data_IF_063704766095
#
_entry.id   IF_063704766095
#
_cell.length_a   1.000
_cell.length_b   1.000
_cell.length_c   1.000
_cell.angle_alpha   90.00
_cell.angle_beta   90.00
_cell.angle_gamma   90.00
#
_symmetry.space_group_name_H-M   'P 1'
#
loop_
_entity.id
_entity.type
_entity.pdbx_description
1 polymer ?
#
# COMPACT_ATOMS: atom_id res chain seq x y z
N UNK A 1 -2.53 -19.09 -3.13
CA UNK A 1 -1.55 -19.27 -3.83
C UNK A 1 -0.86 -20.66 -3.46
N UNK A 2 -0.77 -21.23 -4.96
CA UNK A 2 -0.37 -22.64 -4.85
C UNK A 2 1.01 -23.14 -4.84
N UNK A 3 1.76 -21.65 -4.61
CA UNK A 3 3.11 -22.29 -5.41
C UNK A 3 3.71 -21.51 -4.25
N UNK A 4 3.35 -20.54 -2.91
CA UNK A 4 3.39 -19.69 -2.03
C UNK A 4 4.79 -18.45 -2.86
N UNK A 5 5.58 -18.37 -2.13
CA UNK A 5 6.51 -17.21 -2.62
C UNK A 5 7.13 -17.20 -4.14
N UNK A 6 7.74 -18.54 -3.86
CA UNK A 6 8.14 -18.90 -5.04
C UNK A 6 7.21 -19.02 -6.99
N UNK A 7 6.49 -17.95 -7.28
CA UNK A 7 5.62 -18.43 -8.54
C UNK A 7 6.55 -18.64 -9.78
N UNK A 8 6.25 -19.32 -10.52
CA UNK A 8 6.31 -19.76 -12.01
C UNK A 8 6.28 -18.63 -12.53
N UNK A 9 7.28 -18.04 -13.43
CA UNK A 9 6.54 -17.25 -14.74
C UNK A 9 5.35 -16.65 -15.02
N UNK A 10 4.33 -18.07 -15.61
CA UNK A 10 3.15 -19.05 -16.22
C UNK A 10 2.17 -18.16 -15.54
N UNK A 11 2.25 -18.60 -14.21
CA UNK A 11 1.32 -17.88 -12.61
C UNK A 11 1.81 -16.40 -12.72
N UNK A 12 2.61 -15.88 -12.55
CA UNK A 12 2.98 -14.42 -12.34
C UNK A 12 2.06 -13.73 -14.04
N UNK A 13 2.68 -14.12 -14.87
CA UNK A 13 2.02 -13.20 -16.38
C UNK A 13 0.19 -13.74 -15.97
N UNK A 14 -0.35 -14.95 -15.26
CA UNK A 14 -1.29 -14.75 -15.46
C UNK A 14 -2.81 -14.05 -14.54
N UNK A 15 -1.97 -13.96 -13.58
CA UNK A 15 -2.33 -12.63 -12.16
C UNK A 15 -2.29 -11.62 -12.83
N UNK A 16 -1.16 -11.15 -13.87
CA UNK A 16 -1.07 -9.91 -14.19
C UNK A 16 -2.45 -9.64 -15.12
N UNK A 17 -2.56 -10.61 -16.32
CA UNK A 17 -3.36 -10.58 -16.98
C UNK A 17 -4.93 -10.29 -16.26
N UNK A 18 -4.86 -11.57 -15.22
CA UNK A 18 -6.49 -11.14 -14.50
C UNK A 18 -6.44 -9.42 -14.12
N UNK A 19 -5.52 -9.08 -13.29
CA UNK A 19 -5.44 -7.82 -12.76
C UNK A 19 -5.95 -6.51 -14.02
N UNK A 20 -5.05 -6.64 -15.09
CA UNK A 20 -5.33 -5.74 -16.25
C UNK A 20 -6.59 -5.88 -16.92
N UNK A 21 -7.29 -6.97 -16.90
CA UNK A 21 -8.87 -7.40 -17.33
C UNK A 21 -10.24 -6.70 -16.36
N UNK A 22 -9.52 -7.03 -15.13
CA UNK A 22 -10.47 -5.99 -14.10
C UNK A 22 -10.17 -4.44 -14.17
N UNK A 23 -9.59 -4.32 -15.15
CA UNK A 23 -9.26 -2.46 -15.18
C UNK A 23 -8.45 -2.02 -14.28
N UNK A 24 -8.03 -2.58 -13.67
CA UNK A 24 -6.42 -1.72 -12.64
C UNK A 24 -5.22 -1.57 -13.66
N UNK A 25 -4.63 -0.37 -13.27
CA UNK A 25 -3.46 0.14 -14.06
C UNK A 25 -2.53 0.07 -13.19
N UNK A 26 -2.46 -0.31 -12.28
CA UNK A 26 -1.05 0.00 -11.26
C UNK A 26 -1.51 -1.27 -9.76
N UNK A 27 -0.48 -1.48 -9.77
CA UNK A 27 -0.16 -2.29 -8.45
C UNK A 27 1.17 -2.16 -7.49
N UNK A 28 0.89 -2.48 -6.29
CA UNK A 28 1.28 -2.08 -5.15
C UNK A 28 1.94 -3.63 -4.62
N UNK A 29 3.47 -3.58 -4.61
CA UNK A 29 4.07 -4.92 -4.12
C UNK A 29 4.21 -5.20 -2.64
N UNK A 30 3.09 -5.18 -2.07
CA UNK A 30 2.68 -5.25 -0.54
C UNK A 30 3.55 -6.52 -0.13
N UNK A 31 4.03 -6.73 0.49
CA UNK A 31 4.81 -5.60 1.32
C UNK A 31 6.45 -5.53 1.27
N UNK A 32 7.39 -5.85 0.29
CA UNK A 32 8.59 -5.80 0.22
C UNK A 32 9.30 -5.79 -1.69
N UNK A 33 9.82 -5.56 -1.66
CA UNK A 33 10.65 -5.91 -3.55
C UNK A 33 10.26 -7.16 -4.13
N UNK A 34 9.64 -6.76 -5.40
CA UNK A 34 9.20 -8.29 -6.00
C UNK A 34 10.34 -8.56 -6.93
N UNK A 35 10.19 -10.10 -7.54
CA UNK A 35 11.09 -10.63 -8.62
C UNK A 35 10.96 -9.66 -10.34
N UNK A 36 12.24 -9.65 -10.90
CA UNK A 36 12.38 -8.54 -11.65
C UNK A 36 11.78 -9.32 -12.78
N UNK A 37 11.36 -10.40 -13.02
CA UNK A 37 10.40 -10.58 -14.30
C UNK A 37 8.94 -10.62 -13.88
N UNK A 38 8.14 -10.01 -12.41
CA UNK A 38 7.36 -9.96 -12.23
C UNK A 38 7.48 -8.23 -12.85
N UNK A 39 8.19 -7.14 -12.73
CA UNK A 39 8.79 -5.59 -13.19
C UNK A 39 8.98 -6.07 -14.72
N UNK A 40 9.85 -7.14 -15.54
CA UNK A 40 9.84 -7.20 -16.59
C UNK A 40 8.61 -7.00 -17.16
N UNK A 41 7.54 -8.03 -16.93
CA UNK A 41 6.30 -8.06 -16.80
C UNK A 41 5.46 -6.87 -16.88
N UNK A 42 4.88 -6.14 -16.32
CA UNK A 42 4.75 -4.83 -15.86
C UNK A 42 5.24 -4.15 -17.10
N UNK A 43 6.47 -4.22 -17.10
CA UNK A 43 7.03 -3.22 -18.14
C UNK A 43 6.14 -3.42 -19.42
N UNK A 44 6.71 -4.31 -19.88
CA UNK A 44 6.21 -4.93 -21.15
C UNK A 44 4.76 -4.74 -20.93
N UNK A 45 3.75 -4.91 -20.52
CA UNK A 45 2.21 -4.89 -20.02
C UNK A 45 1.36 -3.54 -19.87
N UNK A 46 2.76 -2.89 -19.55
CA UNK A 46 2.45 -1.12 -19.02
C UNK A 46 1.49 -1.24 -18.17
N UNK A 47 1.46 -2.19 -16.63
CA UNK A 47 1.40 -1.76 -15.68
C UNK A 47 2.24 -1.00 -14.59
N UNK A 48 1.56 0.20 -14.13
CA UNK A 48 2.40 1.07 -13.26
C UNK A 48 2.38 0.11 -11.70
N UNK A 49 3.75 0.21 -11.09
CA UNK A 49 4.01 -0.58 -9.73
C UNK A 49 4.60 0.70 -8.95
N UNK A 50 3.97 0.35 -7.16
CA UNK A 50 4.64 0.98 -6.38
C UNK A 50 5.43 -0.11 -5.97
N UNK A 51 7.15 0.15 -5.90
CA UNK A 51 7.42 -0.91 -4.72
C UNK A 51 7.87 -0.41 -3.57
N UNK A 52 8.02 -1.15 -2.83
CA UNK A 52 7.93 -0.76 -1.51
C UNK A 52 9.33 -1.72 -0.72
N UNK A 53 9.51 -0.65 0.38
CA UNK A 53 10.50 -1.54 1.81
C UNK A 53 9.46 -2.68 2.30
N UNK A 54 10.45 -3.85 2.70
CA UNK A 54 9.93 -4.80 3.52
C UNK A 54 8.99 -4.62 4.99
N UNK A 55 9.28 -3.45 6.05
CA UNK A 55 9.09 -3.26 6.95
C UNK A 55 7.01 -2.99 6.73
N UNK A 56 6.53 -3.11 7.78
CA UNK A 56 4.96 -3.53 7.67
C UNK A 56 4.77 -3.81 9.21
N UNK A 57 3.88 -3.04 9.52
CA UNK A 57 3.09 -3.20 11.03
C UNK A 57 3.99 -3.42 12.50
N UNK A 58 5.08 -2.59 11.78
CA UNK A 58 6.03 -2.42 13.01
C UNK A 58 6.25 -1.51 13.88
N UNK A 59 5.62 -1.58 15.23
CA UNK A 59 5.36 -0.92 16.13
C UNK A 59 6.61 -0.25 16.96
N UNK A 60 6.88 0.73 17.52
CA UNK A 60 8.08 2.03 17.56
C UNK A 60 9.07 0.91 18.40
N UNK A 61 8.39 0.02 19.35
CA UNK A 61 9.34 -0.60 20.56
C UNK A 61 10.09 -1.40 19.88
N UNK A 62 9.58 -2.22 18.78
CA UNK A 62 10.22 -3.06 17.85
C UNK A 62 11.14 -2.54 16.60
N UNK A 63 10.63 -1.16 16.15
CA UNK A 63 11.72 -0.46 15.30
C UNK A 63 13.04 0.01 16.07
N UNK A 64 12.67 0.52 17.72
CA UNK A 64 14.01 0.14 18.50
C UNK A 64 15.16 -1.14 17.99
N UNK A 65 14.68 -1.71 17.53
CA UNK A 65 15.46 -3.07 17.18
C UNK A 65 17.11 -2.56 16.83
N UNK A 66 18.19 -2.46 17.23
CA UNK A 66 19.29 -2.33 16.53
C UNK A 66 19.98 -2.44 14.96
N UNK A 67 19.32 -3.59 14.64
CA UNK A 67 19.13 -4.13 13.08
C UNK A 67 18.16 -3.51 12.52
N UNK A 68 17.02 -2.74 13.10
CA UNK A 68 15.92 -2.25 11.94
C UNK A 68 16.32 -1.24 10.72
N UNK A 69 16.98 -0.39 11.24
CA UNK A 69 17.39 1.13 10.35
C UNK A 69 18.23 0.60 9.33
N UNK A 70 19.60 -0.49 9.61
CA UNK A 70 19.66 -1.09 8.71
C UNK A 70 19.99 -2.18 7.71
N UNK A 71 18.52 -3.03 8.53
CA UNK A 71 17.97 -3.67 7.43
C UNK A 71 17.10 -2.74 6.35
N UNK A 72 16.47 -1.61 6.82
CA UNK A 72 15.84 -0.68 5.56
C UNK A 72 16.65 -0.26 5.16
N UNK A 73 17.93 0.16 5.51
CA UNK A 73 18.72 0.65 4.34
C UNK A 73 18.72 -0.39 3.20
N UNK A 74 19.73 -2.00 3.48
CA UNK A 74 19.82 -2.69 3.02
C UNK A 74 19.22 -2.93 1.86
N UNK A 75 17.72 -3.25 2.35
CA UNK A 75 16.70 -3.68 1.67
C UNK A 75 16.00 -2.24 0.20
N UNK A 76 16.26 -0.82 0.79
CA UNK A 76 16.32 0.06 -0.53
C UNK A 76 17.50 0.24 -0.97
N UNK A 77 18.74 -0.25 -0.62
CA UNK A 77 19.51 0.47 -1.59
C UNK A 77 19.48 -0.98 -2.35
N UNK A 78 19.09 -2.25 -2.41
CA UNK A 78 19.50 -3.27 -2.92
C UNK A 78 17.97 -2.95 -3.93
N UNK A 79 17.13 -2.83 -3.49
CA UNK A 79 15.65 -2.56 -4.64
C UNK A 79 16.08 -1.61 -5.39
N UNK A 80 16.58 -0.29 -5.05
CA UNK A 80 16.79 0.54 -6.14
C UNK A 80 18.12 0.24 -7.09
N UNK A 81 18.64 -0.46 -6.55
CA UNK A 81 19.86 -0.19 -7.13
C UNK A 81 19.56 -1.64 -8.19
N UNK A 82 18.77 -2.88 -8.09
CA UNK A 82 18.54 -3.65 -9.24
C UNK A 82 17.21 -3.09 -9.75
N UNK A 83 16.30 -2.23 -9.78
CA UNK A 83 15.32 -2.26 -10.01
C UNK A 83 14.92 -0.92 -10.94
N UNK A 84 16.31 0.06 -10.37
CA UNK A 84 16.29 1.52 -11.25
C UNK A 84 15.53 1.97 -12.90
N UNK A 85 16.02 0.89 -13.62
CA UNK A 85 15.56 0.94 -15.48
C UNK A 85 14.63 0.37 -15.25
N UNK A 86 13.45 -0.10 -14.10
CA UNK A 86 12.24 -0.66 -14.70
C UNK A 86 11.40 0.22 -14.75
N UNK A 87 10.55 1.16 -16.20
CA UNK A 87 9.75 2.20 -16.35
C UNK A 87 8.54 2.06 -15.93
N UNK A 88 7.72 0.65 -15.48
CA UNK A 88 7.18 0.33 -14.65
C UNK A 88 7.32 0.84 -13.47
N UNK A 89 7.80 0.96 -12.59
CA UNK A 89 8.21 1.46 -10.74
C UNK A 89 7.83 3.17 -11.26
N UNK A 90 6.69 3.55 -10.84
CA UNK A 90 6.52 5.14 -10.91
C UNK A 90 6.26 5.83 -9.63
N UNK A 91 6.72 4.62 -8.41
CA UNK A 91 7.11 5.53 -6.88
C UNK A 91 7.61 4.97 -6.31
N UNK A 92 8.52 4.88 -5.64
CA UNK A 92 9.46 4.10 -4.11
C UNK A 92 8.54 4.27 -2.93
N UNK A 93 8.17 3.42 -2.34
CA UNK A 93 7.58 3.55 -0.62
C UNK A 93 8.76 2.67 -0.10
N UNK A 94 8.04 3.32 1.42
CA UNK A 94 9.00 2.74 2.50
C UNK A 94 8.44 1.78 3.40
N UNK A 95 7.87 2.25 4.32
CA UNK A 95 7.17 1.16 5.40
C UNK A 95 5.92 1.52 5.18
N UNK A 96 4.95 0.14 5.82
CA UNK A 96 3.61 -0.24 5.57
C UNK A 96 3.29 -0.01 7.19
N UNK A 97 2.29 0.58 8.06
CA UNK A 97 1.70 1.18 9.16
C UNK A 97 2.96 0.67 10.21
N UNK A 98 3.53 1.50 10.03
CA UNK A 98 4.81 1.42 11.28
C UNK A 98 4.72 2.56 12.70
N UNK A 99 5.61 2.61 13.14
CA UNK A 99 5.05 3.36 14.21
C UNK A 99 5.62 5.29 13.99
N UNK A 100 5.10 5.86 12.78
CA UNK A 100 4.79 7.06 12.22
C UNK A 100 4.16 8.22 13.37
N UNK A 101 3.54 7.76 14.34
CA UNK A 101 3.29 8.62 15.18
C UNK A 101 3.59 8.51 16.33
N UNK A 102 5.34 8.70 16.33
CA UNK A 102 6.25 8.80 17.41
C UNK A 102 7.47 9.64 16.40
N UNK A 103 8.40 10.45 17.56
CA UNK A 103 9.74 11.05 17.34
C UNK A 103 10.87 10.46 16.23
N UNK A 104 10.97 9.00 17.48
CA UNK A 104 12.33 7.85 16.76
C UNK A 104 11.36 7.06 15.46
N UNK A 105 10.27 6.74 15.29
CA UNK A 105 9.63 6.58 13.96
C UNK A 105 9.88 7.58 13.04
N UNK A 106 9.78 9.17 13.05
CA UNK A 106 9.62 9.95 12.39
C UNK A 106 10.80 10.27 11.86
N UNK A 107 12.09 10.14 13.26
CA UNK A 107 13.65 9.63 12.04
C UNK A 107 13.85 8.81 11.58
N UNK A 108 13.09 7.74 11.73
CA UNK A 108 13.36 6.32 10.61
C UNK A 108 12.73 6.70 9.50
N UNK A 109 11.34 7.11 9.01
CA UNK A 109 11.20 7.56 8.35
C UNK A 109 12.04 8.71 7.63
N UNK A 110 12.21 9.65 8.07
CA UNK A 110 13.12 10.44 7.36
C UNK A 110 14.46 10.10 6.85
N UNK A 111 15.03 9.43 7.52
CA UNK A 111 16.67 8.72 7.13
C UNK A 111 16.11 7.59 5.77
N UNK A 112 15.16 7.37 5.52
CA UNK A 112 14.81 6.43 4.45
C UNK A 112 14.43 7.16 3.75
N UNK A 113 13.56 8.43 3.20
CA UNK A 113 13.11 8.78 2.76
C UNK A 113 14.01 9.93 1.98
N UNK A 114 15.38 10.01 2.57
CA UNK A 114 16.68 10.60 2.27
C UNK A 114 17.47 9.82 1.70
N UNK A 115 17.52 9.02 1.94
CA UNK A 115 18.30 7.76 1.55
C UNK A 115 17.48 7.51 -0.10
N UNK A 116 16.59 7.34 -0.38
CA UNK A 116 16.10 7.12 -1.81
C UNK A 116 16.45 8.18 -2.46
N UNK A 117 16.02 9.50 -2.13
CA UNK A 117 16.09 10.76 -2.46
C UNK A 117 17.71 10.39 -3.14
N UNK A 118 18.65 10.40 -2.66
CA UNK A 118 20.24 10.10 -2.80
C UNK A 118 20.63 9.51 -3.98
N UNK A 119 19.40 8.02 -3.67
CA UNK A 119 19.99 7.11 -4.76
C UNK A 119 18.73 7.03 -6.43
N UNK A 120 18.05 7.69 -6.45
CA UNK A 120 17.20 7.81 -7.46
C UNK A 120 16.46 9.43 -6.80
N UNK A 121 16.51 10.60 -7.85
CA UNK A 121 15.39 11.72 -8.01
C UNK A 121 14.93 12.07 -9.02
N UNK A 122 14.40 11.04 -9.35
CA UNK A 122 13.50 10.67 -10.70
C UNK A 122 11.97 10.55 -10.59
N UNK A 123 11.98 9.81 -9.45
CA UNK A 123 10.92 9.18 -8.80
C UNK A 123 10.33 9.90 -7.17
N UNK A 124 9.20 9.66 -7.60
CA UNK A 124 8.38 10.21 -5.60
C UNK A 124 8.51 9.39 -5.30
N UNK A 125 8.35 9.52 -3.75
CA UNK A 125 8.15 8.57 -2.39
C UNK A 125 6.66 8.87 -1.55
N UNK A 126 6.60 7.67 -1.18
CA UNK A 126 5.47 7.64 -0.59
C UNK A 126 6.03 6.56 0.82
N UNK A 127 4.49 6.60 1.59
CA UNK A 127 4.38 5.41 3.04
C UNK A 127 2.98 5.28 2.96
N UNK A 128 2.54 4.08 3.31
CA UNK A 128 1.58 3.64 3.70
C UNK A 128 0.68 3.76 5.27
N UNK A 129 0.06 5.10 5.87
CA UNK A 129 0.33 5.41 7.04
C UNK A 129 -1.71 4.54 7.48
N UNK A 130 -2.02 4.11 8.79
CA UNK A 130 -2.81 3.61 9.44
C UNK A 130 -3.21 4.74 10.38
N UNK A 131 -2.12 5.65 10.64
CA UNK A 131 -2.34 6.06 12.36
C UNK A 131 -3.18 7.40 12.42
N UNK A 132 -3.85 8.08 11.08
CA UNK A 132 -5.06 8.87 11.28
C UNK A 132 -4.29 9.91 11.26
N UNK A 133 -4.77 10.76 12.77
CA UNK A 133 -4.40 12.35 12.92
C UNK A 133 -3.12 11.93 14.04
N UNK A 134 -2.78 10.32 14.29
CA UNK A 134 -1.77 10.98 14.63
C UNK A 134 -0.12 10.77 14.19
N UNK A 135 -0.67 10.81 12.94
CA UNK A 135 1.10 10.87 12.11
C UNK A 135 1.56 11.84 12.01
N UNK A 136 3.26 11.91 12.10
CA UNK A 136 4.05 12.70 12.09
C UNK A 136 4.68 13.12 11.19
N UNK A 137 4.54 11.90 10.18
CA UNK A 137 5.69 11.71 8.84
C UNK A 137 5.31 12.36 7.61
N UNK A 138 3.96 12.95 7.05
CA UNK A 138 3.06 13.20 5.92
C UNK A 138 3.77 14.19 5.34
N UNK A 139 4.43 15.08 6.26
CA UNK A 139 5.02 16.30 5.36
C UNK A 139 6.72 15.95 4.60
N UNK A 140 6.81 13.94 4.84
CA UNK A 140 8.46 13.60 4.76
C UNK A 140 8.31 13.45 3.14
N UNK A 141 6.94 12.46 3.02
CA UNK A 141 7.36 12.12 1.31
C UNK A 141 6.45 12.89 0.26
N UNK A 142 6.77 12.52 -0.80
CA UNK A 142 6.34 13.38 -1.75
C UNK A 142 4.58 13.06 -2.28
N UNK A 143 4.01 11.97 -1.88
CA UNK A 143 3.12 11.71 -2.22
C UNK A 143 2.05 11.19 -0.49
N UNK A 144 1.03 11.54 -0.01
CA UNK A 144 0.39 10.80 1.00
C UNK A 144 -0.36 10.00 0.75
N UNK A 145 -0.50 8.93 1.70
CA UNK A 145 -1.11 7.27 1.54
C UNK A 145 -1.71 7.02 2.43
N UNK A 146 -2.71 6.38 2.73
CA UNK A 146 -3.60 5.74 3.46
C UNK A 146 -4.22 4.41 3.19
N UNK A 147 -4.55 3.73 4.95
CA UNK A 147 -4.63 2.53 4.82
C UNK A 147 -5.95 2.68 5.33
N UNK A 148 -7.78 3.05 4.70
CA UNK A 148 -8.53 2.86 5.29
C UNK A 148 -9.95 2.22 4.74
N UNK A 149 -10.37 1.33 6.50
CA UNK A 149 -11.48 0.20 5.97
C UNK A 149 -12.89 0.52 6.00
N UNK A 150 -13.13 1.45 5.43
CA UNK A 150 -14.67 2.29 5.81
C UNK A 150 -15.52 1.02 5.70
N UNK A 151 -17.27 0.95 6.05
CA UNK A 151 -17.93 -0.19 6.31
C UNK A 151 -17.62 -1.48 6.44
N UNK A 152 -16.27 -1.42 6.71
CA UNK A 152 -15.51 -2.83 7.30
C UNK A 152 -15.06 -2.95 8.92
N UNK A 153 -13.93 -2.19 8.95
CA UNK A 153 -13.90 -1.80 10.44
C UNK A 153 -14.28 -0.36 10.98
N UNK A 154 -14.99 0.35 10.77
CA UNK A 154 -15.59 1.64 10.30
C UNK A 154 -16.98 1.81 10.06
N UNK A 155 -17.94 2.32 10.43
CA UNK A 155 -19.19 2.52 10.21
C UNK A 155 -19.19 3.97 9.24
N UNK A 156 -18.08 4.71 9.33
CA UNK A 156 -18.45 5.43 7.94
C UNK A 156 -18.02 5.08 6.94
N UNK A 157 -18.52 6.24 5.77
CA UNK A 157 -18.39 6.08 4.63
C UNK A 157 -17.15 6.06 3.84
N UNK A 158 -16.85 5.82 2.84
CA UNK A 158 -15.01 5.94 2.14
C UNK A 158 -14.82 7.72 2.11
N UNK A 159 -16.09 8.02 1.40
CA UNK A 159 -16.20 9.79 1.61
C UNK A 159 -15.72 10.69 2.69
N UNK A 160 -16.41 10.34 3.92
CA UNK A 160 -16.16 10.73 5.22
C UNK A 160 -14.91 10.66 5.56
N UNK A 161 -14.10 9.41 5.54
CA UNK A 161 -13.32 8.99 6.11
C UNK A 161 -12.18 9.76 5.43
N UNK A 162 -12.27 9.61 3.84
CA UNK A 162 -10.63 9.98 2.85
C UNK A 162 -11.30 11.22 3.53
N UNK A 163 -12.29 12.30 3.27
CA UNK A 163 -12.08 13.62 3.34
C UNK A 163 -11.78 14.32 4.27
N UNK A 164 -11.98 13.43 5.67
CA UNK A 164 -11.94 14.14 6.93
C UNK A 164 -9.86 13.79 7.20
N UNK A 165 -9.33 12.99 6.19
CA UNK A 165 -8.19 12.60 6.15
C UNK A 165 -7.62 13.91 5.33
N UNK A 166 -7.92 14.41 4.16
CA UNK A 166 -7.66 15.76 3.54
C UNK A 166 -7.86 16.38 3.92
N UNK A 167 -8.52 16.74 4.84
CA UNK A 167 -8.56 18.01 5.35
C UNK A 167 -7.78 18.31 6.57
N UNK A 168 -7.19 17.00 7.47
CA UNK A 168 -5.96 16.85 8.26
C UNK A 168 -4.74 17.38 7.40
N UNK A 169 -4.29 16.24 6.16
CA UNK A 169 -3.34 16.55 5.63
C UNK A 169 -3.09 18.09 4.43
N UNK A 170 -4.34 18.31 4.42
CA UNK A 170 -4.03 19.77 3.96
C UNK A 170 -3.85 20.78 4.80
N UNK A 171 -3.66 20.61 6.14
CA UNK A 171 -3.09 21.62 7.32
C UNK A 171 -1.60 21.91 6.91
N UNK A 172 -1.04 22.83 6.89
CA UNK A 172 0.18 23.42 6.88
C UNK A 172 1.61 22.34 7.71
N UNK A 173 1.05 21.63 8.56
CA UNK A 173 1.55 21.39 9.74
C UNK A 173 1.94 19.76 9.24
N UNK A 174 0.92 18.93 8.33
CA UNK A 174 0.57 17.80 8.05
C UNK A 174 1.08 17.24 6.91
N UNK A 175 1.30 18.23 6.20
CA UNK A 175 1.65 18.04 4.30
C UNK A 175 1.27 18.82 3.18
N UNK A 176 0.46 19.53 3.62
CA UNK A 176 0.04 20.75 2.71
C UNK A 176 -0.64 20.20 1.52
N UNK A 177 -0.67 20.66 0.21
CA UNK A 177 -1.12 20.34 -1.14
C UNK A 177 -0.61 19.11 -2.07
N UNK A 178 -0.58 17.80 -1.34
CA UNK A 178 0.92 17.18 -1.75
C UNK A 178 -0.75 15.81 -2.53
N UNK A 179 -0.36 15.30 -3.48
CA UNK A 179 -1.38 13.75 -3.79
C UNK A 179 -1.64 13.35 -3.06
N UNK A 180 -2.95 12.77 -2.81
CA UNK A 180 -3.34 11.83 -1.76
C UNK A 180 -3.81 10.51 -2.57
N UNK A 181 -3.56 9.75 -2.28
CA UNK A 181 -3.64 8.20 -2.19
C UNK A 181 -4.14 7.46 -1.22
N UNK A 182 -4.94 6.45 -0.96
CA UNK A 182 -5.77 5.46 -0.84
C UNK A 182 -4.84 4.28 -1.29
N UNK A 183 -4.29 3.79 -0.22
CA UNK A 183 -3.19 2.96 -0.47
C UNK A 183 -3.75 1.54 -0.07
N UNK A 184 -4.49 1.12 1.20
CA UNK A 184 -5.42 0.06 1.35
C UNK A 184 -7.12 0.52 1.10
N UNK A 185 -7.95 -0.34 0.14
CA UNK A 185 -9.29 -0.37 0.86
C UNK A 185 -9.73 -1.67 0.61
N UNK A 186 -10.69 -1.92 0.94
CA UNK A 186 -11.21 -3.30 0.89
C UNK A 186 -12.00 -3.40 2.25
N UNK A 187 -12.42 -5.19 1.98
CA UNK A 187 -13.60 -6.07 2.98
C UNK A 187 -12.71 -7.43 2.98
N UNK A 188 -13.03 -8.17 4.11
CA UNK A 188 -12.80 -9.73 4.35
C UNK A 188 -14.24 -10.04 3.54
N UNK A 189 -13.46 -11.45 3.08
CA UNK A 189 -14.71 -12.57 2.57
C UNK A 189 -13.51 -13.93 2.84
N UNK A 190 -15.28 -15.16 2.95
CA UNK A 190 -14.52 -16.39 3.20
C UNK A 190 -14.83 -16.76 1.68
N UNK A 191 -14.26 -17.62 1.07
CA UNK A 191 -13.89 -18.13 -0.08
C UNK A 191 -15.01 -19.20 0.05
N UNK A 192 -16.35 -19.14 -0.92
CA UNK A 192 -17.41 -20.22 -1.17
C UNK A 192 -18.41 -19.98 -0.10
N UNK A 193 -18.24 -19.03 1.09
CA UNK A 193 -19.08 -18.55 1.86
C UNK A 193 -20.41 -17.53 1.07
N UNK A 194 -21.27 -17.87 0.63
CA UNK A 194 -22.29 -17.46 -0.30
C UNK A 194 -23.85 -17.34 1.06
N UNK A 195 -24.24 -15.96 0.90
CA UNK A 195 -25.30 -15.35 2.05
C UNK A 195 -25.65 -14.41 1.15
N UNK A 196 -27.09 -14.50 1.00
CA UNK A 196 -28.02 -13.63 0.11
C UNK A 196 -28.33 -12.55 1.10
N UNK A 197 -28.62 -12.91 2.56
CA UNK A 197 -28.49 -11.64 3.83
C UNK A 197 -27.33 -10.89 3.75
N UNK A 198 -26.10 -10.77 2.74
CA UNK A 198 -25.08 -10.04 2.97
C UNK A 198 -24.23 -10.20 4.58
N UNK A 199 -24.73 -11.22 5.24
CA UNK A 199 -23.97 -11.80 6.70
C UNK A 199 -21.99 -11.29 6.39
N UNK A 200 -21.67 -10.50 7.80
CA UNK A 200 -20.34 -10.72 7.91
C UNK A 200 -19.42 -12.04 7.39
N UNK A 201 -18.71 -11.50 6.50
CA UNK A 201 -17.73 -12.73 5.85
C UNK A 201 -18.18 -13.54 4.31
N UNK A 202 -19.53 -13.30 4.23
CA UNK A 202 -19.58 -13.73 2.85
C UNK A 202 -19.30 -12.64 1.33
N UNK A 203 -19.26 -13.34 0.64
CA UNK A 203 -18.52 -12.90 -0.65
C UNK A 203 -20.02 -11.74 -1.37
N UNK A 204 -21.00 -11.47 -0.78
CA UNK A 204 -21.98 -11.12 -1.26
C UNK A 204 -21.42 -9.59 -0.71
N UNK A 205 -21.57 -9.44 0.53
CA UNK A 205 -21.29 -8.48 1.89
C UNK A 205 -19.85 -7.74 1.15
N UNK A 206 -18.53 -8.85 0.79
CA UNK A 206 -17.48 -8.20 0.17
C UNK A 206 -17.04 -7.42 -0.93
N UNK A 207 -18.41 -7.84 -2.01
CA UNK A 207 -18.63 -7.10 -2.93
C UNK A 207 -19.47 -5.57 -3.66
N UNK A 208 -20.34 -5.61 -2.18
CA UNK A 208 -21.26 -4.72 -1.88
C UNK A 208 -20.48 -3.60 -1.27
N UNK A 209 -19.47 -3.81 -0.15
CA UNK A 209 -18.72 -2.86 0.15
C UNK A 209 -17.58 -2.82 -0.66
N UNK A 210 -16.50 -3.37 -1.47
CA UNK A 210 -15.64 -3.07 -2.67
C UNK A 210 -16.53 -1.79 -3.29
N UNK A 211 -17.73 -2.31 -4.04
CA UNK A 211 -18.41 -1.59 -4.97
C UNK A 211 -18.08 -0.48 -4.25
N UNK A 212 -19.38 -0.04 -3.14
CA UNK A 212 -19.32 1.25 -2.01
C UNK A 212 -17.76 2.11 -2.38
N UNK A 213 -17.01 1.35 -1.91
CA UNK A 213 -15.92 2.22 -1.61
C UNK A 213 -15.52 2.42 -3.17
N UNK A 214 -15.36 1.88 -3.47
CA UNK A 214 -14.75 2.28 -5.00
C UNK A 214 -15.58 3.29 -5.89
N UNK A 215 -16.78 3.38 -5.98
CA UNK A 215 -17.61 4.20 -6.05
C UNK A 215 -17.53 5.42 -5.83
N UNK A 216 -17.03 5.40 -4.45
CA UNK A 216 -17.13 7.12 -4.01
C UNK A 216 -15.81 7.54 -3.38
N UNK A 217 -14.68 6.84 -3.66
CA UNK A 217 -12.87 7.76 -3.38
C UNK A 217 -13.28 7.84 -4.82
N UNK A 218 -13.45 6.94 -6.43
CA UNK A 218 -13.36 7.59 -7.74
C UNK A 218 -14.03 8.79 -8.10
N UNK A 219 -15.04 9.07 -7.02
CA UNK A 219 -15.89 10.58 -7.23
C UNK A 219 -14.94 11.94 -6.77
N UNK A 220 -14.21 11.44 -5.73
CA UNK A 220 -12.93 12.15 -5.26
C UNK A 220 -12.33 12.92 -6.15
N UNK A 221 -12.25 14.18 -6.70
CA UNK A 221 -11.48 14.52 -7.34
C UNK A 221 -9.55 14.84 -6.51
N UNK A 222 -9.80 14.90 -5.28
CA UNK A 222 -8.76 15.29 -4.51
C UNK A 222 -8.10 13.98 -4.27
N UNK A 223 -8.60 12.90 -4.68
CA UNK A 223 -7.68 11.44 -4.14
C UNK A 223 -7.11 10.69 -5.59
N UNK A 224 -5.75 11.10 -5.82
CA UNK A 224 -4.96 10.51 -7.53
C UNK A 224 -5.10 8.97 -7.45
N UNK A 225 -5.32 8.17 -6.63
CA UNK A 225 -5.58 6.72 -6.94
C UNK A 225 -5.96 6.35 -6.24
N UNK A 226 -6.37 4.77 -5.93
CA UNK A 226 -6.80 4.04 -4.77
C UNK A 226 -6.10 2.64 -5.05
N UNK A 227 -5.70 1.57 -3.79
CA UNK A 227 -5.40 -0.22 -4.31
C UNK A 227 -6.58 -1.11 -3.15
N UNK A 228 -6.95 -1.88 -3.77
CA UNK A 228 -7.85 -2.85 -3.13
C UNK A 228 -7.02 -3.45 -2.55
N UNK A 229 -6.88 -3.84 -0.99
CA UNK A 229 -6.75 -4.52 -0.46
C UNK A 229 -7.25 -6.22 -0.64
N UNK A 230 -7.03 -7.05 -0.68
CA UNK A 230 -6.03 -7.48 -1.27
C UNK A 230 -6.64 -7.99 -3.22
N UNK A 231 -5.81 -8.71 -3.79
CA UNK A 231 -6.03 -9.19 -5.45
C UNK A 231 -6.27 -10.40 -5.18
N UNK A 232 -5.76 -11.22 -4.14
CA UNK A 232 -6.03 -12.94 -3.90
C UNK A 232 -5.23 -13.03 -2.28
N UNK A 233 -6.60 -13.96 -1.60
CA UNK A 233 -5.98 -14.57 -0.71
C UNK A 233 -4.60 -15.27 -0.18
N UNK A 234 -4.35 -15.12 0.57
CA UNK A 234 -2.70 -15.39 1.19
C UNK A 234 -2.77 -16.42 2.12
N UNK A 235 -1.87 -17.47 2.32
CA UNK A 235 -1.85 -18.64 3.15
C UNK A 235 -0.74 -17.44 4.83
N UNK A 236 -1.84 -17.46 5.74
CA UNK A 236 -1.04 -17.36 6.93
C UNK A 236 -0.57 -18.62 8.12
N UNK A 237 0.26 -18.54 8.67
CA UNK A 237 0.06 -19.40 9.78
C UNK A 237 -0.61 -19.13 10.70
N UNK A 238 -1.26 -19.96 10.92
CA UNK A 238 -1.66 -20.02 12.30
C UNK A 238 -1.91 -19.16 13.46
N UNK A 239 -2.71 -18.42 13.21
CA UNK A 239 -3.25 -17.09 14.03
C UNK A 239 -4.29 -17.50 14.87
N UNK A 240 -3.94 -17.89 16.08
CA UNK A 240 -5.33 -17.38 17.49
C UNK A 240 -5.62 -16.22 16.48
N UNK A 241 -7.00 -15.72 15.82
CA UNK A 241 -7.53 -14.54 16.66
C UNK A 241 -9.16 -14.28 16.86
#
# INVERSE_FOLDING_TARGET
PQYGCALPVEAIAYDLKQIKDMGANSIRTTHYPNDELFLDLCDEMGILVWEENHARGIEVERMQNPYFESQCEEVIRGMITAHYNHPSIYIWGILNECGSESEYGRTCYQAQYELIRKLDQSRPTTSASCKFYKDLCQDLPDVCSWNIYPYWYEEKTATEMAGDLLKWIRSEENGGEKPFVISEIGAGGIYGFRDPSHDIWSEELQAEILEKQLREISAMEDCVGLYIWQFCDVRVSRIDW
#
